data_IF_255086212172
#
_entry.id   IF_255086212172
#
_cell.length_a   1.000
_cell.length_b   1.000
_cell.length_c   1.000
_cell.angle_alpha   90.00
_cell.angle_beta   90.00
_cell.angle_gamma   90.00
#
_symmetry.space_group_name_H-M   'P 1'
#
loop_
_entity.id
_entity.type
_entity.pdbx_description
1 polymer ?
#
# COMPACT_ATOMS: atom_id res chain seq x y z
N UNK A 1 37.89 11.36 -4.82
CA UNK A 1 36.43 11.88 -4.70
C UNK A 1 35.10 11.44 -5.39
N UNK A 2 35.09 10.89 -6.15
CA UNK A 2 34.28 10.37 -6.79
C UNK A 2 33.46 9.11 -6.10
N UNK A 3 34.43 8.24 -5.45
CA UNK A 3 33.95 7.44 -5.33
C UNK A 3 33.28 7.40 -3.56
N UNK A 4 34.33 8.25 -3.35
CA UNK A 4 33.36 8.80 -1.59
C UNK A 4 31.96 9.37 -1.70
N UNK A 5 31.49 10.38 -2.94
CA UNK A 5 30.30 10.82 -3.23
C UNK A 5 29.26 9.74 -3.44
N UNK A 6 29.50 9.07 -4.36
CA UNK A 6 29.01 7.96 -4.67
C UNK A 6 28.34 6.81 -3.31
N UNK A 7 29.66 6.52 -2.80
CA UNK A 7 29.68 5.42 -1.35
C UNK A 7 28.34 7.04 -0.38
N UNK A 8 28.59 8.10 -0.54
CA UNK A 8 27.79 8.75 0.63
C UNK A 8 26.28 8.64 0.07
N UNK A 9 25.83 8.31 -1.19
CA UNK A 9 24.41 8.67 -1.56
C UNK A 9 24.29 7.60 -1.59
N UNK A 10 24.98 6.83 -1.99
CA UNK A 10 24.00 5.00 -1.61
C UNK A 10 24.23 5.03 -0.06
N UNK A 11 24.68 5.26 0.72
CA UNK A 11 24.19 5.36 2.69
C UNK A 11 22.95 6.05 2.63
N UNK A 12 23.00 7.42 1.97
CA UNK A 12 22.12 7.96 2.11
C UNK A 12 20.33 7.46 1.63
N UNK A 13 20.29 6.56 0.83
CA UNK A 13 19.17 6.08 -0.17
C UNK A 13 19.18 4.68 0.87
N UNK A 14 20.16 3.78 0.98
CA UNK A 14 19.58 3.05 2.25
C UNK A 14 19.16 3.13 3.40
N UNK A 15 19.78 4.35 3.89
CA UNK A 15 18.91 5.08 5.07
C UNK A 15 17.26 5.91 4.72
N UNK A 16 17.14 6.45 3.74
CA UNK A 16 15.91 7.06 3.18
C UNK A 16 14.95 5.33 3.08
N UNK A 17 15.43 4.39 2.30
CA UNK A 17 14.42 3.22 1.86
C UNK A 17 14.12 2.66 3.88
N UNK A 18 15.07 2.81 4.72
CA UNK A 18 14.89 2.21 5.83
C UNK A 18 13.78 2.69 6.59
N UNK A 19 14.44 4.56 6.79
CA UNK A 19 13.40 4.91 7.34
C UNK A 19 12.05 4.76 6.46
N UNK A 20 11.74 4.52 5.49
CA UNK A 20 10.39 4.78 4.63
C UNK A 20 9.51 3.99 5.04
N UNK A 21 10.43 2.59 5.59
CA UNK A 21 9.68 1.19 5.60
C UNK A 21 9.50 1.15 7.09
N UNK A 22 10.09 1.87 8.42
CA UNK A 22 10.25 1.76 9.70
C UNK A 22 8.69 3.01 9.63
N UNK A 23 8.75 3.81 9.00
CA UNK A 23 8.10 4.94 9.43
C UNK A 23 6.32 4.56 8.43
N UNK A 24 6.58 3.70 7.74
CA UNK A 24 5.32 3.21 6.54
C UNK A 24 4.34 2.32 7.73
N UNK A 25 4.90 1.35 8.07
CA UNK A 25 4.33 0.92 8.86
C UNK A 25 2.97 1.25 10.36
N UNK A 26 3.97 2.60 10.86
CA UNK A 26 3.21 3.20 11.85
C UNK A 26 2.02 4.37 11.11
N UNK A 27 2.38 4.67 10.14
CA UNK A 27 1.36 5.46 9.05
C UNK A 27 0.44 4.92 8.68
N UNK A 28 0.48 3.85 8.12
CA UNK A 28 -0.71 2.68 7.98
C UNK A 28 -2.00 2.61 9.06
N UNK A 29 -1.31 2.04 10.33
CA UNK A 29 -1.54 2.17 11.59
C UNK A 29 -2.58 3.34 11.70
N UNK A 30 -2.01 4.59 11.70
CA UNK A 30 -2.71 5.70 12.23
C UNK A 30 -3.85 5.76 10.94
N UNK A 31 -3.59 5.79 9.72
CA UNK A 31 -4.33 5.83 8.41
C UNK A 31 -5.36 5.21 8.86
N UNK A 32 -5.22 4.21 9.22
CA UNK A 32 -6.33 2.65 9.63
C UNK A 32 -7.29 3.22 10.48
N UNK A 33 -6.82 3.63 11.76
CA UNK A 33 -7.90 4.04 13.11
C UNK A 33 -8.07 5.50 13.10
N UNK A 34 -7.49 6.55 12.31
CA UNK A 34 -8.40 7.79 11.78
C UNK A 34 -9.34 7.50 11.26
N UNK A 35 -9.47 6.70 9.85
CA UNK A 35 -10.20 6.07 9.16
C UNK A 35 -11.83 5.83 9.88
N UNK A 36 -11.04 4.61 10.91
CA UNK A 36 -12.68 3.62 11.75
C UNK A 36 -13.14 5.01 12.62
N UNK A 37 -12.46 5.86 13.17
CA UNK A 37 -13.12 7.37 14.37
C UNK A 37 -13.59 8.16 13.04
N UNK A 38 -13.30 8.60 11.57
CA UNK A 38 -14.43 8.62 11.10
C UNK A 38 -15.28 8.44 10.37
N UNK A 39 -15.65 6.80 10.65
CA UNK A 39 -16.73 6.35 10.37
C UNK A 39 -17.70 6.18 11.51
N UNK A 40 -17.07 6.10 12.89
CA UNK A 40 -17.93 6.65 13.99
C UNK A 40 -18.56 7.62 14.91
N UNK A 41 -17.64 9.01 13.98
CA UNK A 41 -17.91 9.78 14.67
C UNK A 41 -18.93 10.47 13.19
N UNK A 42 -19.77 11.24 13.71
CA UNK A 42 -20.37 11.70 13.18
C UNK A 42 -20.14 13.74 12.06
N UNK A 43 -19.87 13.30 10.72
CA UNK A 43 -19.06 14.48 10.70
C UNK A 43 -19.45 16.03 11.02
N UNK A 44 -20.54 16.21 11.52
CA UNK A 44 -21.49 17.17 12.81
C UNK A 44 -20.79 16.96 13.95
N UNK A 45 -20.11 16.06 14.40
CA UNK A 45 -19.52 15.91 15.64
C UNK A 45 -18.79 16.76 16.23
N UNK A 46 -18.13 16.96 17.49
CA UNK A 46 -16.98 17.43 18.05
C UNK A 46 -15.89 17.02 17.50
N UNK A 47 -14.78 16.88 17.18
CA UNK A 47 -13.99 16.60 16.52
C UNK A 47 -13.95 15.88 14.87
N UNK A 48 -15.09 15.92 14.52
CA UNK A 48 -15.21 15.04 13.11
C UNK A 48 -14.28 15.51 12.20
N UNK A 49 -14.33 17.19 12.05
CA UNK A 49 -12.76 17.63 11.32
C UNK A 49 -11.64 17.49 11.73
N UNK A 50 -11.33 17.05 12.99
CA UNK A 50 -10.00 17.00 13.49
C UNK A 50 -9.28 15.52 13.11
N UNK A 51 -10.46 14.37 12.72
CA UNK A 51 -10.26 13.12 12.61
C UNK A 51 -9.98 13.08 11.11
N UNK A 52 -10.84 13.80 10.09
CA UNK A 52 -10.05 13.61 8.82
C UNK A 52 -9.21 14.44 8.56
N UNK A 53 -8.61 15.77 9.27
CA UNK A 53 -7.57 16.33 8.73
C UNK A 53 -6.42 15.42 9.56
N UNK A 54 -6.42 14.35 10.21
CA UNK A 54 -5.89 13.47 10.68
C UNK A 54 -5.24 12.53 9.50
N UNK A 55 -6.75 11.81 9.29
CA UNK A 55 -6.47 11.07 8.34
C UNK A 55 -5.32 11.95 7.00
N UNK A 56 -5.62 13.02 6.31
CA UNK A 56 -5.22 13.82 5.33
C UNK A 56 -3.74 13.65 5.44
N UNK A 57 -3.46 14.20 6.72
CA UNK A 57 -1.91 14.10 7.44
C UNK A 57 -1.23 12.68 7.11
N UNK A 58 -2.02 11.94 7.57
CA UNK A 58 -0.98 10.77 7.56
C UNK A 58 -0.73 10.15 5.67
N UNK A 59 -2.22 10.08 5.50
CA UNK A 59 -1.54 10.12 3.87
C UNK A 59 -0.85 11.05 2.88
N UNK A 60 -0.77 12.35 3.84
CA UNK A 60 0.34 13.22 3.02
C UNK A 60 1.56 12.78 3.59
N UNK A 61 1.82 12.42 4.44
CA UNK A 61 2.85 11.46 4.83
C UNK A 61 3.67 10.38 4.25
N UNK A 62 2.71 9.52 4.02
CA UNK A 62 3.16 7.76 3.41
C UNK A 62 3.44 8.76 1.74
N UNK A 63 2.70 9.70 1.17
CA UNK A 63 3.09 10.00 -0.47
C UNK A 63 4.49 11.07 -0.01
N UNK A 64 5.02 11.60 1.12
CA UNK A 64 6.52 11.67 0.91
C UNK A 64 7.36 10.64 0.97
N UNK A 65 6.80 9.79 1.76
CA UNK A 65 7.80 8.72 2.34
C UNK A 65 7.53 7.67 0.97
N UNK A 66 7.06 7.48 0.09
CA UNK A 66 6.67 6.71 -1.07
C UNK A 66 7.90 7.44 -2.22
N UNK A 67 7.72 9.24 -2.77
CA UNK A 67 8.64 10.07 -3.24
C UNK A 67 9.86 9.68 -3.10
N UNK A 68 10.24 9.44 -1.85
CA UNK A 68 12.06 9.37 -0.93
C UNK A 68 12.12 8.09 -1.20
N UNK A 69 11.55 7.23 -1.35
CA UNK A 69 12.02 5.73 -1.79
C UNK A 69 11.93 5.63 -3.32
N UNK A 70 11.05 6.34 -4.57
CA UNK A 70 11.10 6.27 -5.64
C UNK A 70 12.39 7.04 -6.32
N UNK A 71 12.68 7.94 -5.24
CA UNK A 71 14.62 8.71 -5.10
C UNK A 71 15.72 7.83 -5.22
N UNK A 72 15.76 6.43 -3.97
CA UNK A 72 16.69 5.73 -3.38
C UNK A 72 16.41 4.28 -4.54
N UNK A 73 15.40 4.07 -4.57
CA UNK A 73 15.33 2.96 -5.91
C UNK A 73 15.89 2.98 -6.86
N UNK A 74 16.61 4.42 -7.31
CA UNK A 74 17.26 4.15 -8.77
C UNK A 74 18.65 3.71 -8.43
N UNK A 75 19.15 3.10 -7.09
CA UNK A 75 20.74 2.93 -6.79
C UNK A 75 20.46 1.58 -5.94
N UNK A 76 19.78 0.86 -5.69
CA UNK A 76 19.38 0.02 -4.63
C UNK A 76 19.67 -1.20 -4.58
N UNK A 77 20.23 -1.95 -3.70
CA UNK A 77 20.94 -2.90 -3.90
C UNK A 77 20.17 -4.60 -3.88
N UNK A 78 19.83 -5.60 -4.00
CA UNK A 78 18.87 -6.48 -4.19
C UNK A 78 18.95 -7.49 -3.81
N UNK A 79 18.89 -7.52 -1.98
CA UNK A 79 19.74 -8.90 -1.20
C UNK A 79 18.13 -9.03 -0.70
N UNK A 80 16.76 -8.57 -0.31
CA UNK A 80 15.74 -8.96 -0.06
C UNK A 80 14.70 -9.71 -0.76
N UNK A 81 15.20 -11.13 -1.81
CA UNK A 81 14.69 -11.84 -2.07
C UNK A 81 13.15 -12.20 -1.53
N UNK A 82 12.32 -11.73 -1.68
CA UNK A 82 11.11 -12.40 -0.93
C UNK A 82 9.51 -13.00 -2.11
N UNK A 83 9.20 -14.13 -1.79
CA UNK A 83 7.84 -14.55 -2.15
C UNK A 83 6.81 -13.36 -2.59
N UNK A 84 6.25 -14.28 -3.14
CA UNK A 84 5.15 -13.23 -3.69
C UNK A 84 3.55 -12.83 -2.56
N UNK A 85 3.84 -14.68 -2.00
CA UNK A 85 2.75 -14.78 -1.13
C UNK A 85 3.13 -13.78 0.74
N UNK A 86 4.39 -13.98 0.55
CA UNK A 86 5.37 -12.92 1.11
C UNK A 86 5.07 -11.31 1.20
N UNK A 87 4.92 -10.92 0.33
CA UNK A 87 4.82 -9.46 -0.52
C UNK A 87 3.02 -9.44 -0.03
N UNK A 88 2.06 -9.98 -0.11
CA UNK A 88 1.19 -10.03 -0.24
C UNK A 88 0.77 -9.77 0.90
N UNK A 89 1.16 -10.73 1.99
CA UNK A 89 0.55 -10.94 3.40
C UNK A 89 1.33 -9.33 4.42
N UNK A 90 2.86 -9.03 3.58
CA UNK A 90 3.06 -7.30 4.20
C UNK A 90 2.32 -6.74 4.22
N UNK A 91 1.42 -6.52 2.94
CA UNK A 91 0.42 -5.43 2.17
C UNK A 91 -0.64 -5.40 3.25
N UNK A 92 -1.28 -6.82 3.12
CA UNK A 92 -2.41 -7.34 3.69
C UNK A 92 -2.44 -7.18 5.59
N UNK A 93 -1.45 -7.53 6.35
CA UNK A 93 -1.49 -7.79 7.28
C UNK A 93 -1.90 -7.09 8.18
N UNK A 94 -1.28 -5.19 8.09
CA UNK A 94 -1.87 -3.89 8.45
C UNK A 94 -3.21 -3.96 8.26
N UNK A 95 -4.02 -4.49 7.94
CA UNK A 95 -5.46 -4.17 7.28
C UNK A 95 -6.04 -5.47 8.01
N UNK A 96 -5.83 -6.78 8.62
CA UNK A 96 -6.36 -7.42 8.75
C UNK A 96 -7.11 -6.74 10.65
N UNK A 97 -7.90 -7.07 10.65
CA UNK A 97 -8.94 -6.78 12.47
C UNK A 97 -9.52 -5.39 11.81
N UNK A 98 -10.01 -5.07 10.92
CA UNK A 98 -10.44 -3.57 10.70
C UNK A 98 -11.44 -3.98 9.66
N UNK A 99 -12.55 -4.43 10.74
CA UNK A 99 -14.28 -3.59 10.11
C UNK A 99 -14.50 -4.37 8.95
N UNK A 100 -13.76 -5.08 8.22
CA UNK A 100 -13.78 -5.90 6.43
C UNK A 100 -13.01 -6.54 6.75
N UNK A 101 -13.19 -7.99 6.54
CA UNK A 101 -13.05 -9.18 6.33
C UNK A 101 -12.57 -9.27 4.74
N UNK A 102 -10.91 -9.68 5.05
CA UNK A 102 -9.56 -9.61 3.86
C UNK A 102 -9.54 -11.16 3.71
N UNK A 103 -10.05 -11.49 2.58
CA UNK A 103 -9.79 -13.03 2.24
C UNK A 103 -8.78 -13.09 1.05
N UNK A 104 -7.38 -13.77 1.47
CA UNK A 104 -6.09 -14.16 0.75
C UNK A 104 -6.42 -15.32 0.12
N UNK A 105 -6.67 -15.57 -1.32
CA UNK A 105 -5.87 -16.96 -2.39
C UNK A 105 -5.05 -16.81 -2.66
N UNK A 106 -4.27 -18.23 -3.14
CA UNK A 106 -3.25 -18.11 -3.65
C UNK A 106 -3.01 -19.78 -4.54
N UNK A 107 -2.44 -20.02 -5.11
CA UNK A 107 -2.54 -21.45 -5.89
C UNK A 107 -1.92 -22.58 -4.52
N UNK A 108 -2.44 -23.37 -4.68
CA UNK A 108 -2.16 -24.27 -3.95
C UNK A 108 -0.35 -25.25 -4.03
N UNK A 109 -0.14 -24.53 -5.04
CA UNK A 109 1.43 -25.58 -5.67
C UNK A 109 2.29 -23.68 -5.44
N UNK A 110 2.96 -24.17 -4.53
CA UNK A 110 4.14 -22.80 -4.44
C UNK A 110 5.56 -23.34 -5.11
N UNK A 111 6.05 -24.39 -5.87
CA UNK A 111 6.49 -24.70 -6.43
C UNK A 111 7.44 -24.01 -7.49
N UNK A 112 6.48 -23.34 -8.25
CA UNK A 112 6.49 -21.94 -8.94
C UNK A 112 6.09 -20.76 -8.61
N UNK A 113 6.01 -20.73 -7.25
CA UNK A 113 6.02 -19.28 -6.56
C UNK A 113 7.27 -18.03 -7.09
N UNK A 114 6.57 -17.32 -7.63
CA UNK A 114 7.45 -16.18 -8.08
C UNK A 114 8.73 -15.54 -6.90
N UNK A 115 9.71 -15.47 -6.86
CA UNK A 115 10.25 -14.60 -5.60
C UNK A 115 10.90 -13.62 -6.30
N UNK A 116 11.07 -12.38 -6.04
CA UNK A 116 11.39 -11.13 -6.21
C UNK A 116 12.01 -10.43 -5.44
N UNK A 117 12.72 -9.16 -5.55
CA UNK A 117 13.46 -8.07 -5.17
C UNK A 117 11.97 -7.88 -4.25
N UNK A 118 12.26 -7.60 -3.26
CA UNK A 118 11.53 -6.46 -1.96
C UNK A 118 10.95 -5.40 -2.79
N UNK A 119 10.51 -4.84 -3.58
CA UNK A 119 10.56 -3.14 -4.11
C UNK A 119 9.39 -2.58 -3.53
N UNK A 120 9.73 -1.62 -3.05
CA UNK A 120 8.70 -0.56 -1.92
C UNK A 120 7.85 -0.23 -2.71
N UNK A 121 8.09 0.46 -4.22
CA UNK A 121 7.04 0.92 -5.14
C UNK A 121 6.21 -0.05 -5.47
N UNK A 122 6.05 -1.51 -5.26
CA UNK A 122 5.18 -2.53 -5.83
C UNK A 122 4.11 -2.80 -4.14
N UNK A 123 4.80 -2.62 -2.76
CA UNK A 123 4.44 -2.49 -1.55
C UNK A 123 3.38 -1.61 -1.54
N UNK A 124 3.66 -0.04 -2.21
CA UNK A 124 2.95 1.06 -2.07
C UNK A 124 1.83 0.98 -2.84
N UNK A 125 1.98 0.57 -4.38
CA UNK A 125 0.86 0.36 -5.58
C UNK A 125 -0.29 -0.75 -4.78
N UNK A 126 0.23 -1.69 -4.80
CA UNK A 126 -1.07 -2.64 -4.07
C UNK A 126 -1.18 -2.16 -2.57
N UNK A 127 -0.75 -1.72 -2.00
CA UNK A 127 -1.17 -0.50 -0.70
C UNK A 127 -2.03 0.01 -0.85
N UNK A 128 -2.07 1.19 -1.65
CA UNK A 128 -3.22 1.76 -2.50
C UNK A 128 -4.56 1.62 -2.77
N UNK A 129 -4.28 0.44 -3.49
CA UNK A 129 -5.25 -0.49 -4.12
C UNK A 129 -6.26 -1.28 -3.20
N UNK A 130 -5.39 -1.93 -2.02
CA UNK A 130 -6.22 -2.52 -1.04
C UNK A 130 -6.80 -1.58 -0.56
N UNK A 131 -6.33 -0.51 -0.12
CA UNK A 131 -6.73 0.64 0.78
C UNK A 131 -7.82 1.14 0.11
N UNK A 132 -8.40 1.38 -1.18
CA UNK A 132 -9.31 1.69 -2.08
C UNK A 132 -10.41 0.39 -1.75
N UNK A 133 -10.26 -0.43 -1.85
CA UNK A 133 -10.93 -1.71 -1.93
C UNK A 133 -11.31 -1.82 -0.73
N UNK A 134 -10.85 -1.73 0.01
CA UNK A 134 -11.11 -1.52 1.90
C UNK A 134 -12.37 0.24 1.83
N UNK A 135 -12.05 1.05 1.16
CA UNK A 135 -12.46 2.29 2.14
C UNK A 135 -14.45 2.28 1.06
N UNK A 136 -14.31 0.99 -0.08
CA UNK A 136 -15.86 1.41 -1.03
C UNK A 136 -16.17 -0.46 -0.50
N UNK A 137 -15.29 -1.37 0.07
CA UNK A 137 -16.46 -2.56 0.31
C UNK A 137 -17.35 -2.74 1.84
N UNK A 138 -18.25 -3.01 1.15
CA UNK A 138 -19.18 -3.23 2.30
C UNK A 138 -19.16 -3.82 3.49
N UNK A 139 -18.08 -5.51 3.34
CA UNK A 139 -17.96 -6.36 4.05
C UNK A 139 -16.70 -7.14 3.98
N UNK A 140 -16.68 -7.29 2.78
CA UNK A 140 -15.47 -7.91 2.31
C UNK A 140 -14.33 -7.52 0.75
N UNK A 141 -13.12 -7.90 1.07
CA UNK A 141 -12.12 -7.66 -0.11
C UNK A 141 -11.77 -8.61 0.06
N UNK A 142 -11.80 -9.39 -1.11
CA UNK A 142 -10.56 -10.56 -2.06
C UNK A 142 -9.41 -10.64 -2.31
N UNK A 143 -8.54 -10.66 -2.29
CA UNK A 143 -6.67 -10.84 -2.37
C UNK A 143 -6.88 -12.07 -3.42
N UNK A 144 -6.70 -11.80 -4.46
CA UNK A 144 -6.31 -13.26 -5.23
C UNK A 144 -5.01 -13.30 -5.95
N UNK A 145 -3.75 -14.39 -5.88
CA UNK A 145 -2.96 -14.01 -6.69
C UNK A 145 -2.83 -15.09 -7.17
N UNK A 146 -2.16 -14.86 -8.61
CA UNK A 146 -1.89 -16.20 -9.70
C UNK A 146 -1.10 -16.07 -10.46
N UNK A 147 -0.06 -17.27 -11.00
CA UNK A 147 1.16 -16.88 -11.17
C UNK A 147 1.34 -17.85 -12.67
N UNK A 148 1.90 -18.07 -13.42
CA UNK A 148 2.50 -18.74 -14.44
C UNK A 148 3.94 -18.50 -14.85
N UNK A 149 4.31 -19.06 -16.02
CA UNK A 149 5.57 -19.39 -16.57
C UNK A 149 6.57 -17.74 -16.83
N UNK A 150 5.31 -16.98 -17.18
CA UNK A 150 6.06 -15.56 -17.60
C UNK A 150 4.84 -14.02 -17.24
N UNK A 151 4.07 -14.65 -16.57
CA UNK A 151 3.53 -13.53 -15.92
C UNK A 151 2.92 -14.06 -14.36
N UNK A 152 2.71 -13.07 -13.42
CA UNK A 152 2.28 -12.57 -12.00
C UNK A 152 0.73 -11.84 -12.53
N UNK A 153 -0.34 -11.77 -11.68
CA UNK A 153 -1.73 -11.44 -11.81
C UNK A 153 -1.99 -11.28 -10.12
N UNK A 154 -2.09 -10.13 -9.67
CA UNK A 154 -2.80 -9.99 -8.27
C UNK A 154 -3.92 -9.47 -8.48
N UNK A 155 -5.47 -9.82 -8.49
CA UNK A 155 -6.42 -8.95 -8.17
C UNK A 155 -7.03 -9.16 -6.95
N UNK A 156 -7.44 -7.74 -6.92
CA UNK A 156 -8.23 -7.12 -5.40
C UNK A 156 -9.47 -6.88 -5.92
N UNK A 157 -10.86 -7.15 -5.29
CA UNK A 157 -11.88 -7.34 -5.46
C UNK A 157 -12.30 -7.08 -3.95
N UNK A 158 -13.48 -5.95 -3.79
CA UNK A 158 -14.27 -5.55 -3.09
C UNK A 158 -16.18 -5.93 -3.29
N UNK A 159 -16.64 -5.86 -2.14
CA UNK A 159 -18.40 -6.13 -2.41
C UNK A 159 -18.93 -4.75 -1.91
N UNK A 160 -18.62 -3.72 -2.61
CA UNK A 160 -19.11 -2.50 -2.60
C UNK A 160 -19.45 -2.04 -3.87
N UNK A 161 -20.47 -1.07 -4.07
CA UNK A 161 -21.26 -0.45 -4.84
C UNK A 161 -20.37 -0.18 -6.44
N UNK A 162 -18.97 -0.16 -6.17
CA UNK A 162 -18.39 0.40 -7.18
C UNK A 162 -18.14 1.32 -8.15
N UNK A 163 -17.11 1.82 -9.18
CA UNK A 163 -17.23 3.03 -9.45
C UNK A 163 -18.53 3.96 -10.46
N UNK A 164 -18.98 4.69 -10.40
CA UNK A 164 -19.67 5.45 -10.78
C UNK A 164 -19.18 5.67 -12.89
N UNK A 165 -19.70 5.25 -13.85
CA UNK A 165 -19.58 5.44 -15.03
C UNK A 165 -18.54 6.76 -15.21
N UNK A 166 -18.66 7.69 -14.80
CA UNK A 166 -17.74 8.82 -14.76
C UNK A 166 -16.91 8.82 -14.65
N UNK A 167 -16.73 7.98 -13.08
CA UNK A 167 -15.01 7.97 -12.49
C UNK A 167 -14.26 6.76 -13.15
N UNK A 168 -15.18 5.79 -14.24
CA UNK A 168 -14.35 4.73 -14.49
C UNK A 168 -13.85 5.36 -16.05
N UNK A 169 -14.29 6.51 -16.80
CA UNK A 169 -13.68 7.34 -17.63
C UNK A 169 -12.38 7.69 -17.64
N UNK A 170 -12.31 7.86 -15.91
CA UNK A 170 -11.17 9.34 -16.07
C UNK A 170 -10.32 8.25 -14.60
N UNK A 171 -10.08 7.21 -14.50
CA UNK A 171 -9.08 6.53 -14.12
C UNK A 171 -7.86 6.31 -14.33
N UNK A 172 -6.93 6.86 -13.36
CA UNK A 172 -5.28 7.33 -13.76
C UNK A 172 -5.50 8.85 -14.06
N UNK A 173 -6.06 9.80 -13.87
CA UNK A 173 -6.00 10.98 -13.79
C UNK A 173 -5.83 11.59 -12.32
N UNK A 174 -4.91 12.45 -11.99
CA UNK A 174 -4.73 12.86 -10.69
C UNK A 174 -5.75 13.31 -10.19
N UNK A 175 -5.90 13.36 -9.09
CA UNK A 175 -7.22 14.47 -8.06
C UNK A 175 -8.48 13.91 -8.75
N UNK A 176 -8.59 13.00 -9.18
CA UNK A 176 -9.94 12.23 -9.20
C UNK A 176 -10.41 11.74 -8.10
N UNK A 177 -11.37 12.57 -7.09
CA UNK A 177 -12.40 11.76 -5.70
C UNK A 177 -13.53 11.70 -6.16
N UNK A 178 -13.92 10.19 -5.63
CA UNK A 178 -15.77 10.14 -5.16
C UNK A 178 -16.24 11.41 -4.06
#
# INVERSE_FOLDING_TARGET
LVLAREQHLSQLDGLAAAAAHELGTPLSTISVIAKELERAIAPTAPHGDDVRLLREQATRCRDILAKLTELSSAGGEPFERMRLTALIEEVVAPHRNFGVTIDVATPADHTTEPVGARNPAILYGLGNLLENAIDFASDRVSVNADWGEDSVAVTITDDGPGFAPEILARIGEPYVTT
#
